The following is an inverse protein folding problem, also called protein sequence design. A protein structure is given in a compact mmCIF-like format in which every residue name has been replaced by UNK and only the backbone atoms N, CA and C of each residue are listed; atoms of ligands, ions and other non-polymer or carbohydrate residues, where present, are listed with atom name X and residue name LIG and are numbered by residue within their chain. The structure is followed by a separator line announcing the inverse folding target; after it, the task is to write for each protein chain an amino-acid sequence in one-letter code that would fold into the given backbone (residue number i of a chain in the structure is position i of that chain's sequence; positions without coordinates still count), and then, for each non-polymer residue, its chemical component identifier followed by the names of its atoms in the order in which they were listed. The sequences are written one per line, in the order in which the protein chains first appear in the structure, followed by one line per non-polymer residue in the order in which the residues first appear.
data_IF_946470812213
#
_entry.id   IF_946470812213
#
_cell.length_a   1.000
_cell.length_b   1.000
_cell.length_c   1.000
_cell.angle_alpha   90.00
_cell.angle_beta   90.00
_cell.angle_gamma   90.00
#
_symmetry.space_group_name_H-M   'P 1'
#
loop_
_entity.id
_entity.type
_entity.pdbx_description
1 polymer ?
#
# COMPACT_ATOMS: atom_id res chain seq x y z
N UNK A 1 16.56 -5.46 -6.25
CA UNK A 1 17.21 -4.77 -4.99
C UNK A 1 15.18 -3.83 -4.75
N UNK A 2 14.22 -3.91 -3.90
CA UNK A 2 13.32 -3.65 -3.76
C UNK A 2 13.20 -1.60 -3.76
N UNK A 3 12.50 -1.40 -4.67
CA UNK A 3 12.18 0.05 -4.06
C UNK A 3 11.08 0.77 -2.87
N UNK A 4 10.92 0.02 -1.98
CA UNK A 4 10.39 -0.05 -0.80
C UNK A 4 11.16 0.02 0.48
N UNK A 5 11.68 0.54 1.43
CA UNK A 5 11.82 0.71 2.65
C UNK A 5 11.20 0.39 3.60
N UNK A 6 11.42 -0.27 5.26
CA UNK A 6 10.20 -0.40 5.79
C UNK A 6 10.89 -0.23 7.29
N UNK A 7 10.51 0.82 7.86
CA UNK A 7 11.11 1.03 9.05
C UNK A 7 9.93 0.52 10.61
N UNK A 8 10.05 0.63 11.60
CA UNK A 8 9.59 0.15 12.77
C UNK A 8 10.06 0.94 13.95
N UNK A 9 8.91 1.63 14.80
CA UNK A 9 9.01 2.57 15.70
C UNK A 9 7.85 2.18 16.71
N UNK A 10 8.28 1.51 17.63
CA UNK A 10 7.12 0.79 18.61
C UNK A 10 5.67 0.09 17.83
N UNK A 11 5.02 0.78 17.74
CA UNK A 11 3.21 0.76 17.15
C UNK A 11 3.63 0.99 16.20
N UNK A 12 4.65 1.63 14.89
CA UNK A 12 4.33 2.56 14.08
C UNK A 12 5.14 1.69 12.95
N UNK A 13 4.51 1.36 11.88
CA UNK A 13 5.34 0.79 11.11
C UNK A 13 5.48 2.11 9.54
N UNK A 14 6.83 2.18 8.89
CA UNK A 14 6.56 3.46 7.75
C UNK A 14 6.93 2.29 6.64
N UNK A 15 6.24 3.02 5.30
CA UNK A 15 6.63 2.03 4.46
C UNK A 15 7.53 3.39 3.31
N UNK A 16 8.26 3.66 2.83
CA UNK A 16 9.14 4.77 2.46
C UNK A 16 9.32 3.77 0.79
N UNK A 17 8.67 4.44 -0.38
CA UNK A 17 9.16 4.66 -1.88
C UNK A 17 9.96 4.67 -1.80
N UNK A 18 11.36 4.43 -2.31
CA UNK A 18 12.55 4.81 -2.89
C UNK A 18 12.61 5.35 -4.35
N UNK A 19 11.86 5.28 -5.28
CA UNK A 19 12.22 5.23 -6.44
C UNK A 19 12.13 6.89 -7.05
N UNK A 20 12.07 7.53 -6.58
CA UNK A 20 12.37 9.18 -7.00
C UNK A 20 12.98 9.98 -8.00
N UNK A 21 13.92 8.72 -8.52
CA UNK A 21 14.09 8.93 -10.31
C UNK A 21 12.51 8.83 -11.26
N UNK A 22 11.82 7.82 -10.41
CA UNK A 22 10.93 7.70 -11.53
C UNK A 22 9.29 8.59 -10.65
N UNK A 23 9.57 9.70 -9.88
CA UNK A 23 8.87 10.05 -8.71
C UNK A 23 8.22 9.17 -8.41
N UNK A 24 8.16 8.31 -7.99
CA UNK A 24 7.85 7.01 -7.24
C UNK A 24 6.82 6.31 -7.72
N UNK A 25 6.85 6.22 -9.26
CA UNK A 25 5.32 5.69 -10.19
C UNK A 25 5.74 3.99 -9.75
N UNK A 26 4.90 3.36 -9.95
CA UNK A 26 4.64 2.30 -9.11
C UNK A 26 4.55 0.95 -10.21
N UNK A 27 5.81 0.36 -10.01
CA UNK A 27 5.87 -1.09 -10.72
C UNK A 27 5.44 -2.02 -10.50
N UNK A 28 4.78 -3.39 -10.92
CA UNK A 28 4.76 -4.41 -10.21
C UNK A 28 5.76 -5.28 -9.49
N UNK A 29 6.80 -5.22 -9.21
CA UNK A 29 7.93 -5.72 -8.15
C UNK A 29 7.10 -4.61 -6.98
N UNK A 30 7.10 -3.43 -7.64
CA UNK A 30 7.00 -2.28 -5.77
C UNK A 30 5.71 -2.61 -5.79
N UNK A 31 4.45 -2.88 -6.43
CA UNK A 31 3.38 -3.01 -5.91
C UNK A 31 2.73 -4.39 -5.13
N UNK A 32 3.91 -5.67 -5.21
CA UNK A 32 3.82 -6.45 -5.17
C UNK A 32 4.24 -6.78 -3.29
N UNK A 33 5.51 -5.80 -3.45
CA UNK A 33 6.35 -5.85 -1.93
C UNK A 33 5.59 -4.76 -1.04
N UNK A 34 4.91 -4.15 -1.77
CA UNK A 34 3.91 -3.14 -0.51
C UNK A 34 2.88 -3.55 -0.29
N UNK A 35 2.23 -4.57 -1.11
CA UNK A 35 1.10 -5.43 -0.30
C UNK A 35 1.40 -6.17 0.47
N UNK A 36 2.76 -6.90 -0.01
CA UNK A 36 3.46 -8.07 1.35
C UNK A 36 3.32 -7.48 2.34
N UNK A 37 4.58 -6.23 2.34
CA UNK A 37 4.25 -5.52 3.57
C UNK A 37 3.22 -4.81 4.37
N UNK A 38 1.94 -4.49 3.84
CA UNK A 38 0.68 -4.42 3.91
C UNK A 38 0.09 -5.52 5.03
N UNK A 39 -0.29 -6.78 3.92
CA UNK A 39 -0.69 -8.07 4.86
C UNK A 39 0.33 -8.45 5.80
N UNK A 40 1.38 -8.18 5.95
CA UNK A 40 2.29 -8.17 7.30
C UNK A 40 1.79 -7.35 8.51
N UNK A 41 2.14 -6.23 8.36
CA UNK A 41 1.45 -4.98 8.58
C UNK A 41 -0.14 -5.14 9.67
N UNK A 42 -0.65 -6.22 8.52
CA UNK A 42 -2.50 -6.57 9.09
C UNK A 42 -2.29 -7.57 10.36
N UNK A 43 -0.97 -8.50 10.06
CA UNK A 43 -0.79 -9.47 10.65
C UNK A 43 -0.27 -9.65 12.03
N UNK A 44 0.04 -8.12 12.16
CA UNK A 44 1.36 -8.04 13.61
C UNK A 44 0.55 -7.49 14.59
N UNK A 45 0.34 -7.96 16.09
CA UNK A 45 -0.48 -7.43 16.77
C UNK A 45 0.27 -6.75 17.43
N UNK A 46 1.17 -5.87 17.44
CA UNK A 46 2.00 -5.15 18.16
C UNK A 46 2.21 -3.72 17.26
N UNK A 47 1.83 -3.50 16.18
CA UNK A 47 1.88 -2.42 15.10
C UNK A 47 0.02 -2.12 15.53
N UNK A 48 0.09 -0.28 15.51
CA UNK A 48 -1.10 -0.09 15.40
C UNK A 48 -1.21 1.28 14.22
N UNK A 49 0.01 1.68 13.95
CA UNK A 49 -0.44 2.64 12.84
C UNK A 49 0.45 2.49 11.53
N UNK A 50 0.29 2.33 10.82
CA UNK A 50 0.88 2.36 9.43
C UNK A 50 1.52 3.76 8.77
N UNK A 51 2.36 4.19 8.00
CA UNK A 51 2.35 5.69 7.22
C UNK A 51 3.23 4.93 6.19
N UNK A 52 2.51 5.85 5.10
CA UNK A 52 2.96 5.61 3.88
C UNK A 52 3.33 6.83 3.23
N UNK A 53 4.94 7.09 2.89
CA UNK A 53 5.30 7.51 2.09
C UNK A 53 6.13 7.65 1.07
N UNK A 54 6.65 8.77 0.30
CA UNK A 54 7.91 9.00 -0.62
C UNK A 54 8.79 9.41 -0.94
N UNK A 55 10.21 9.33 -0.63
CA UNK A 55 11.38 9.68 -0.62
C UNK A 55 11.23 10.68 -1.83
N UNK A 56 12.50 11.58 -1.76
CA UNK A 56 12.70 12.36 -2.64
C UNK A 56 11.52 13.36 -3.40
N UNK A 57 10.22 14.04 -2.50
CA UNK A 57 9.45 14.92 -2.46
C UNK A 57 8.72 14.55 -3.45
N UNK A 58 8.14 13.75 -3.76
CA UNK A 58 6.79 12.91 -4.22
C UNK A 58 5.81 11.71 -3.76
N UNK A 59 5.08 11.74 -3.25
CA UNK A 59 4.28 9.80 -2.95
C UNK A 59 4.12 9.50 -3.70
N UNK A 60 3.79 9.30 -5.25
CA UNK A 60 3.70 8.19 -5.89
C UNK A 60 2.83 9.17 -7.49
N UNK A 61 3.46 8.99 -8.23
CA UNK A 61 3.09 9.54 -9.83
C UNK A 61 2.02 8.53 -10.44
N UNK A 62 1.23 7.06 -9.45
CA UNK A 62 0.84 6.65 -10.03
C UNK A 62 1.65 5.11 -11.43
N UNK A 63 0.76 4.50 -11.54
CA UNK A 63 1.37 3.30 -12.47
C UNK A 63 2.53 3.87 -13.25
N UNK A 64 3.15 2.35 -13.31
CA UNK A 64 4.86 3.23 -14.18
C UNK A 64 4.29 3.00 -15.35
N UNK A 65 3.83 4.18 -16.27
CA UNK A 65 4.08 4.24 -17.70
C UNK A 65 4.97 3.20 -18.57
N UNK A 66 6.60 3.55 -18.50
CA UNK A 66 7.74 2.85 -19.33
C UNK A 66 7.07 1.00 -18.89
N UNK A 67 6.75 0.89 -17.91
CA UNK A 67 6.27 -0.64 -17.46
C UNK A 67 4.99 -1.14 -18.33
N UNK A 68 4.06 0.12 -18.60
CA UNK A 68 2.68 0.17 -19.02
C UNK A 68 2.88 -0.51 -20.96
N UNK A 69 3.96 -0.06 -21.37
CA UNK A 69 4.25 0.33 -22.78
C UNK A 69 4.64 -0.64 -23.54
N UNK A 70 5.76 -1.25 -22.07
CA UNK A 70 6.46 -2.87 -22.55
C UNK A 70 5.34 -4.08 -22.31
N UNK A 71 4.72 -3.91 -21.65
CA UNK A 71 3.68 -4.91 -21.23
C UNK A 71 2.71 -5.55 -22.96
N UNK A 72 2.60 -7.04 -22.73
CA UNK A 72 1.64 -7.23 -24.07
C UNK A 72 0.45 -6.97 -24.13
N UNK A 73 0.00 -6.35 -25.14
CA UNK A 73 -1.56 -5.68 -25.52
C UNK A 73 -2.39 -6.91 -24.55
N UNK A 74 -3.22 -6.40 -24.27
CA UNK A 74 -4.35 -7.25 -23.42
C UNK A 74 -4.17 -8.48 -22.07
N UNK A 75 -3.25 -7.62 -21.36
CA UNK A 75 -3.02 -8.18 -20.09
C UNK A 75 -3.80 -6.69 -19.18
N UNK A 76 -5.22 -7.27 -18.44
CA UNK A 76 -6.16 -6.20 -18.09
C UNK A 76 -4.76 -5.75 -16.63
N UNK A 77 -4.80 -4.46 -16.77
CA UNK A 77 -4.60 -3.13 -15.61
C UNK A 77 -5.07 -3.43 -14.41
N UNK A 78 -4.86 -4.63 -13.52
CA UNK A 78 -5.29 -5.23 -12.04
C UNK A 78 -5.87 -6.20 -12.34
N UNK A 79 -4.91 -7.34 -12.52
CA UNK A 79 -5.48 -9.06 -12.42
C UNK A 79 -6.27 -9.57 -11.92
N UNK A 80 -5.70 -10.19 -10.68
CA UNK A 80 -6.63 -11.13 -9.55
C UNK A 80 -5.92 -10.23 -8.46
N UNK A 81 -6.61 -8.48 -8.40
CA UNK A 81 -6.45 -7.96 -6.93
C UNK A 81 -7.10 -8.32 -5.88
N UNK A 82 -6.45 -8.26 -4.69
CA UNK A 82 -7.43 -8.54 -3.44
C UNK A 82 -8.25 -7.34 -3.19
N UNK A 83 -9.29 -6.83 -4.31
CA UNK A 83 -10.27 -5.92 -3.53
C UNK A 83 -11.53 -7.04 -3.77
N UNK A 84 -12.29 -6.83 -3.03
CA UNK A 84 -13.44 -7.71 -2.53
C UNK A 84 -14.75 -7.28 -3.47
N UNK A 85 -15.36 -8.54 -4.10
CA UNK A 85 -16.36 -8.26 -5.00
C UNK A 85 -17.58 -6.98 -4.35
N UNK A 86 -17.98 -6.53 -4.79
CA UNK A 86 -18.77 -5.65 -4.41
C UNK A 86 -18.55 -4.12 -3.61
N UNK A 87 -19.87 -3.36 -3.16
CA UNK A 87 -19.69 -2.01 -2.97
C UNK A 87 -18.95 -1.95 -1.42
N UNK A 88 -17.67 -1.41 -1.15
CA UNK A 88 -16.98 -1.28 0.20
C UNK A 88 -18.08 -0.82 1.65
N UNK A 89 -18.09 -1.34 2.07
CA UNK A 89 -19.52 -1.33 3.95
C UNK A 89 -18.25 -0.59 4.15
N UNK A 90 -17.81 0.39 4.07
CA UNK A 90 -17.81 1.76 5.10
C UNK A 90 -18.80 2.22 6.07
N UNK A 91 -18.78 1.27 7.00
CA UNK A 91 -19.15 1.78 8.47
C UNK A 91 -18.75 2.95 8.48
N UNK A 92 -19.85 4.06 8.56
CA UNK A 92 -19.17 5.50 9.08
C UNK A 92 -18.98 5.27 10.57
N UNK A 93 -17.43 5.61 11.02
CA UNK A 93 -16.60 5.49 11.61
C UNK A 93 -16.47 6.78 11.64
N UNK A 94 -15.98 7.42 12.93
CA UNK A 94 -15.34 9.23 12.61
C UNK A 94 -14.19 8.98 12.13
N UNK A 95 -14.60 10.28 11.19
CA UNK A 95 -13.65 10.76 9.83
C UNK A 95 -12.19 10.79 10.06
N UNK A 96 -11.72 10.43 11.05
CA UNK A 96 -10.00 10.46 11.37
C UNK A 96 -8.92 9.18 11.41
N UNK A 97 -10.08 7.88 11.15
CA UNK A 97 -9.42 6.53 11.11
C UNK A 97 -10.37 6.05 9.39
N UNK A 98 -8.53 6.32 8.97
CA UNK A 98 -8.82 5.05 7.28
C UNK A 98 -8.64 3.91 7.68
N UNK A 99 -9.82 3.09 7.85
CA UNK A 99 -9.96 1.39 8.41
C UNK A 99 -9.73 0.52 6.70
N UNK A 100 -8.84 -0.02 6.54
CA UNK A 100 -8.94 -1.02 5.65
C UNK A 100 -9.94 -2.03 6.11
N UNK A 101 -10.80 -2.89 5.80
CA UNK A 101 -11.71 -3.36 5.72
C UNK A 101 -12.03 -4.84 6.03
N UNK A 102 -12.88 -5.14 7.49
CA UNK A 102 -13.12 -6.48 7.52
C UNK A 102 -12.41 -7.30 8.26
N UNK A 103 -12.59 -7.20 10.29
CA UNK A 103 -12.99 -8.42 10.58
C UNK A 103 -13.20 -8.21 12.04
N UNK A 104 -13.72 -8.30 13.04
CA UNK A 104 -13.90 -8.15 14.26
C UNK A 104 -13.00 -8.77 15.06
N UNK A 105 -12.02 -8.47 15.70
CA UNK A 105 -10.60 -8.89 16.45
C UNK A 105 -9.48 -8.49 16.94
N UNK A 106 -9.03 -7.20 16.00
CA UNK A 106 -7.74 -6.61 15.98
C UNK A 106 -7.93 -4.99 16.27
N UNK A 107 -7.24 -4.49 17.03
CA UNK A 107 -7.76 -3.09 17.96
C UNK A 107 -7.36 -2.11 16.86
N UNK A 108 -7.87 -0.66 17.12
CA UNK A 108 -7.58 0.14 16.34
C UNK A 108 -6.39 0.37 15.10
N UNK A 109 -6.42 -0.04 14.12
CA UNK A 109 -5.11 0.13 13.41
C UNK A 109 -5.71 0.82 12.43
N UNK A 110 -4.32 2.15 12.25
CA UNK A 110 -5.07 3.30 11.38
C UNK A 110 -3.85 3.48 10.10
N UNK A 111 -3.80 3.73 8.89
CA UNK A 111 -3.04 3.86 7.76
C UNK A 111 -3.10 5.30 7.32
N UNK A 112 -2.01 6.21 7.36
CA UNK A 112 -2.29 7.42 7.20
C UNK A 112 -0.96 7.99 5.40
#
# INVERSE_FOLDING_TARGET
MSDLVIETSGPVTTFIRTRSAARNAMNPEGALALHEALVAFDADENASVGVLWGAGGAFCAGFDLKHAALAPGGTPFGGDLDIPDGPATVEAGDRRHCRTGGRRGHGDRALV
#
